data_IF_809659206546
#
_entry.id   IF_809659206546
#
_cell.length_a   1.000
_cell.length_b   1.000
_cell.length_c   1.000
_cell.angle_alpha   90.00
_cell.angle_beta   90.00
_cell.angle_gamma   90.00
#
_symmetry.space_group_name_H-M   'P 1'
#
loop_
_entity.id
_entity.type
_entity.pdbx_description
1 polymer ?
#
# COMPACT_ATOMS: atom_id res chain seq x y z
N UNK A 1 -20.78 9.29 13.30
CA UNK A 1 -19.11 9.19 13.17
C UNK A 1 -18.74 7.62 12.82
N UNK A 2 -17.53 7.33 12.15
CA UNK A 2 -16.89 6.37 11.25
C UNK A 2 -15.71 6.52 11.67
N UNK A 3 -15.41 5.26 12.77
CA UNK A 3 -13.85 4.61 13.33
C UNK A 3 -13.15 4.02 12.29
N UNK A 4 -11.94 4.07 12.16
CA UNK A 4 -10.61 3.82 11.09
C UNK A 4 -9.84 2.95 11.54
N UNK A 5 -9.57 1.71 11.34
CA UNK A 5 -8.53 0.83 12.76
C UNK A 5 -7.58 0.58 11.53
N UNK A 6 -6.18 1.01 11.90
CA UNK A 6 -5.08 0.69 11.21
C UNK A 6 -4.04 0.49 11.47
N UNK A 7 -3.68 -0.73 10.82
CA UNK A 7 -1.75 -0.90 11.04
C UNK A 7 -0.86 -0.18 10.44
N UNK A 8 -1.47 0.33 9.41
CA UNK A 8 -0.64 1.03 8.28
C UNK A 8 -1.23 2.14 7.95
N UNK A 9 -0.57 3.50 8.43
CA UNK A 9 -1.04 4.87 8.42
C UNK A 9 0.45 6.00 8.44
N UNK A 10 0.23 6.60 7.50
CA UNK A 10 1.27 7.66 7.72
C UNK A 10 1.85 8.00 9.16
N UNK A 11 2.85 8.34 9.30
CA UNK A 11 3.97 8.91 8.56
C UNK A 11 4.50 7.32 7.77
N UNK A 12 4.21 6.04 8.11
CA UNK A 12 4.92 5.24 7.34
C UNK A 12 4.79 5.44 5.85
N UNK A 13 5.06 5.80 5.19
CA UNK A 13 5.45 4.91 3.35
C UNK A 13 4.49 3.52 2.78
N UNK A 14 3.88 3.57 1.88
CA UNK A 14 3.31 2.45 1.52
C UNK A 14 1.62 2.73 0.36
N UNK A 15 1.76 1.87 -0.35
CA UNK A 15 0.15 2.13 -0.82
C UNK A 15 -1.12 2.31 -0.21
N UNK A 16 -0.87 1.22 1.06
CA UNK A 16 -1.85 1.27 2.26
C UNK A 16 -1.87 2.34 2.88
N UNK A 17 -0.84 2.76 3.37
CA UNK A 17 -1.03 3.77 4.22
C UNK A 17 -1.72 5.10 3.61
N UNK A 18 -1.52 5.24 2.58
CA UNK A 18 -1.63 6.33 1.36
C UNK A 18 -3.33 6.23 1.28
N UNK A 19 -3.40 4.74 0.44
CA UNK A 19 -5.09 4.77 0.66
C UNK A 19 -5.71 5.09 1.77
N UNK A 20 -5.62 4.33 2.71
CA UNK A 20 -6.68 4.57 4.15
C UNK A 20 -6.08 6.28 4.98
N UNK A 21 -4.88 6.91 4.41
CA UNK A 21 -5.32 8.22 4.57
C UNK A 21 -6.29 8.84 3.51
N UNK A 22 -5.87 9.35 2.44
CA UNK A 22 -7.17 9.53 1.46
C UNK A 22 -8.33 8.92 1.77
N UNK A 23 -9.08 7.77 2.36
CA UNK A 23 -10.48 7.52 2.35
C UNK A 23 -10.26 8.07 3.42
N UNK A 24 -9.68 8.17 4.90
CA UNK A 24 -10.56 8.98 5.80
C UNK A 24 -10.46 10.25 6.01
N UNK A 25 -9.09 11.11 4.57
CA UNK A 25 -9.05 12.70 4.46
C UNK A 25 -10.55 12.83 3.49
N UNK A 26 -10.49 11.62 2.26
CA UNK A 26 -12.18 12.04 1.67
C UNK A 26 -13.52 11.56 2.33
N UNK A 27 -13.58 10.87 3.39
CA UNK A 27 -14.63 10.37 4.42
C UNK A 27 -15.20 12.00 5.19
N UNK A 28 -14.05 12.75 5.97
CA UNK A 28 -14.03 13.62 6.77
C UNK A 28 -14.95 14.80 6.46
N UNK A 29 -15.01 15.05 4.61
CA UNK A 29 -16.21 15.94 4.24
C UNK A 29 -17.37 15.46 4.63
N UNK A 30 -17.45 14.02 4.93
CA UNK A 30 -19.20 14.27 5.07
C UNK A 30 -19.58 13.87 6.91
N UNK A 31 -18.93 13.09 7.09
CA UNK A 31 -18.70 12.51 8.72
C UNK A 31 -17.52 12.63 9.67
N UNK A 32 -17.65 12.51 11.03
CA UNK A 32 -16.95 13.02 11.74
C UNK A 32 -15.79 11.66 11.49
N UNK A 33 -14.46 11.72 11.10
CA UNK A 33 -13.69 10.55 11.50
C UNK A 33 -12.56 10.41 12.86
N UNK A 34 -12.56 9.40 12.97
CA UNK A 34 -11.72 8.90 14.00
C UNK A 34 -10.67 7.29 13.50
N UNK A 35 -9.58 7.90 13.45
CA UNK A 35 -8.38 6.88 12.58
C UNK A 35 -7.90 6.31 14.43
N UNK A 36 -7.72 5.33 14.75
CA UNK A 36 -7.31 4.31 15.42
C UNK A 36 -5.69 3.54 14.77
N UNK A 37 -4.46 4.19 15.11
CA UNK A 37 -3.55 3.93 14.09
C UNK A 37 -2.66 3.61 15.02
N UNK A 38 -1.54 2.32 14.38
CA UNK A 38 -0.78 2.11 15.42
C UNK A 38 0.53 2.94 14.95
N UNK A 39 1.27 3.80 16.30
CA UNK A 39 2.49 4.43 16.38
C UNK A 39 3.73 3.28 15.14
N UNK A 40 3.67 4.42 14.64
CA UNK A 40 5.11 4.58 13.92
C UNK A 40 6.66 4.97 14.24
N UNK A 41 6.67 6.16 13.95
CA UNK A 41 7.69 7.46 14.48
C UNK A 41 6.97 8.54 15.35
N UNK A 42 7.72 8.56 16.66
CA UNK A 42 6.72 9.86 17.46
C UNK A 42 6.57 10.88 16.81
N UNK A 43 8.33 11.58 16.70
CA UNK A 43 8.16 12.44 15.92
C UNK A 43 7.41 12.91 14.24
N UNK A 44 7.50 12.21 13.21
CA UNK A 44 6.41 12.48 11.59
C UNK A 44 5.41 11.61 12.35
N UNK A 45 4.59 10.83 12.92
CA UNK A 45 3.31 10.89 13.11
C UNK A 45 2.67 11.98 13.76
N UNK A 46 3.47 12.99 14.35
CA UNK A 46 2.86 14.01 15.05
C UNK A 46 3.07 15.27 13.94
N UNK A 47 3.43 15.43 13.54
CA UNK A 47 4.15 16.21 12.04
C UNK A 47 2.60 15.66 11.02
N UNK A 48 2.04 14.59 10.87
CA UNK A 48 0.82 13.95 9.51
C UNK A 48 -0.26 14.67 10.34
N UNK A 49 -0.11 13.89 12.25
CA UNK A 49 -1.24 14.34 12.82
C UNK A 49 -1.60 15.68 13.04
N UNK A 50 -0.94 16.49 13.33
CA UNK A 50 -1.09 18.38 13.06
C UNK A 50 -1.46 18.82 11.52
N UNK A 51 -0.87 18.14 10.81
CA UNK A 51 -1.51 18.78 9.22
C UNK A 51 -2.65 18.42 8.88
N UNK A 52 -3.01 17.64 9.59
CA UNK A 52 -4.58 16.70 9.24
C UNK A 52 -5.75 17.10 9.97
N UNK A 53 -5.20 17.51 11.14
CA UNK A 53 -6.24 17.79 12.78
C UNK A 53 -7.43 18.49 12.14
N UNK A 54 -7.61 19.16 11.42
CA UNK A 54 -9.31 19.88 11.18
C UNK A 54 -9.63 18.70 10.44
N UNK A 55 -9.13 17.50 9.50
CA UNK A 55 -9.99 16.94 8.57
C UNK A 55 -10.58 15.59 9.51
N UNK A 56 -9.54 15.37 9.92
CA UNK A 56 -9.58 13.73 10.97
C UNK A 56 -8.70 14.14 12.49
N UNK A 57 -9.34 12.71 12.90
CA UNK A 57 -8.67 12.85 14.13
C UNK A 57 -8.21 11.60 14.54
N UNK A 58 -6.51 11.64 14.68
CA UNK A 58 -5.62 10.68 14.87
C UNK A 58 -5.64 10.40 16.04
N UNK A 59 -5.95 8.49 17.18
CA UNK A 59 -5.16 8.44 17.70
C UNK A 59 -4.38 7.23 17.24
N UNK A 60 -3.05 7.40 17.76
CA UNK A 60 -1.88 6.55 17.73
C UNK A 60 -1.65 5.60 18.94
N UNK A 61 -1.46 4.50 18.30
CA UNK A 61 -1.46 3.29 19.56
C UNK A 61 -0.38 2.72 20.00
N UNK A 62 0.50 3.22 20.69
CA UNK A 62 1.82 2.58 21.44
C UNK A 62 2.40 1.63 21.76
N UNK A 63 3.28 0.96 21.93
CA UNK A 63 3.63 -0.14 23.04
C UNK A 63 3.73 -1.43 22.05
N UNK A 64 4.38 -2.33 22.64
CA UNK A 64 4.74 -3.84 21.51
C UNK A 64 3.50 -4.14 21.03
N UNK A 65 4.15 -4.48 19.94
CA UNK A 65 3.55 -4.79 18.36
C UNK A 65 2.36 -5.65 18.81
N UNK A 66 2.76 -6.67 19.41
CA UNK A 66 1.27 -7.75 19.98
C UNK A 66 0.20 -6.95 21.04
N UNK A 67 0.83 -6.32 21.59
CA UNK A 67 -0.51 -5.85 22.52
C UNK A 67 -1.18 -4.94 21.94
N UNK A 68 -0.46 -3.86 20.70
CA UNK A 68 -1.32 -2.61 20.17
C UNK A 68 -2.98 -3.15 19.77
N UNK A 69 -3.05 -4.26 19.21
CA UNK A 69 -4.63 -4.51 18.60
C UNK A 69 -5.56 -4.36 19.68
N UNK A 70 -4.81 -5.37 21.43
CA UNK A 70 -6.13 -5.11 22.41
C UNK A 70 -6.14 -3.88 22.93
N UNK A 71 -4.89 -2.85 23.02
CA UNK A 71 -5.02 -1.99 23.43
C UNK A 71 -6.12 -1.00 22.74
N UNK A 72 -5.77 -0.97 20.61
CA UNK A 72 -6.93 -0.37 20.06
C UNK A 72 -8.23 -0.69 20.28
N UNK A 73 -8.91 -1.86 20.50
CA UNK A 73 -10.01 -2.47 20.77
C UNK A 73 -10.45 -1.54 22.00
N UNK A 74 -9.23 -1.29 23.19
CA UNK A 74 -9.49 -0.92 24.53
C UNK A 74 -10.17 0.30 24.61
N UNK A 75 -9.16 1.43 23.84
CA UNK A 75 -9.44 2.69 23.32
C UNK A 75 -11.02 3.23 22.64
N UNK A 76 -11.32 1.86 21.56
CA UNK A 76 -12.57 1.98 20.92
C UNK A 76 -14.30 2.09 21.64
N UNK A 77 -13.72 1.48 22.57
CA UNK A 77 -14.73 0.69 23.56
C UNK A 77 -15.88 1.92 23.82
N UNK A 78 -15.22 3.24 24.63
CA UNK A 78 -15.71 4.33 25.20
C UNK A 78 -16.65 5.18 24.12
N UNK A 79 -16.21 5.08 23.15
CA UNK A 79 -16.48 5.57 21.57
C UNK A 79 -18.03 4.83 21.13
N UNK A 80 -17.87 3.54 21.14
CA UNK A 80 -18.77 2.79 20.64
C UNK A 80 -19.83 2.34 21.86
N UNK A 81 -19.77 2.97 23.23
CA UNK A 81 -20.66 2.81 24.55
C UNK A 81 -21.21 4.44 24.21
N UNK A 82 -20.62 5.17 24.15
CA UNK A 82 -21.50 6.41 23.27
C UNK A 82 -22.54 6.56 21.94
N UNK A 83 -22.89 5.55 21.56
CA UNK A 83 -23.71 5.37 20.67
C UNK A 83 -23.59 6.07 19.30
N UNK A 84 -22.82 6.87 19.34
CA UNK A 84 -22.65 7.88 18.23
C UNK A 84 -21.67 6.74 17.25
N UNK A 85 -20.90 5.96 17.06
CA UNK A 85 -20.53 5.11 16.22
C UNK A 85 -21.42 4.59 15.02
N UNK A 86 -21.40 5.01 13.74
CA UNK A 86 -22.55 4.18 12.80
C UNK A 86 -21.84 3.20 11.81
N UNK A 87 -20.54 3.20 11.80
CA UNK A 87 -19.89 2.19 10.85
C UNK A 87 -18.44 2.04 11.76
N UNK A 88 -17.71 0.67 11.16
CA UNK A 88 -16.20 0.57 11.44
C UNK A 88 -15.71 0.38 9.86
N UNK A 89 -14.30 0.64 9.83
CA UNK A 89 -13.63 0.19 8.85
C UNK A 89 -12.64 -0.10 9.42
N UNK A 90 -11.91 -0.97 8.54
CA UNK A 90 -10.56 -1.60 8.88
C UNK A 90 -9.72 -1.38 7.59
N UNK A 91 -8.93 -1.48 7.80
CA UNK A 91 -7.31 -1.64 6.84
C UNK A 91 -7.37 -3.02 5.80
N UNK A 92 -7.72 -4.06 7.30
CA UNK A 92 -7.07 -5.46 6.74
C UNK A 92 -8.25 -6.41 8.09
N UNK A 93 -8.23 -7.31 7.41
CA UNK A 93 -8.82 -8.68 8.33
C UNK A 93 -8.38 -8.49 9.90
N UNK A 94 -6.79 -8.04 9.62
CA UNK A 94 -5.92 -8.04 11.21
C UNK A 94 -6.60 -7.05 12.38
N UNK A 95 -7.05 -5.60 11.36
CA UNK A 95 -7.49 -4.93 12.50
C UNK A 95 -8.46 -4.71 12.78
N UNK A 96 -9.64 -5.85 12.36
CA UNK A 96 -10.40 -6.41 12.80
C UNK A 96 -10.96 -7.14 13.35
N UNK A 97 -9.74 -8.21 13.61
CA UNK A 97 -10.20 -9.46 14.15
C UNK A 97 -10.60 -9.64 15.75
N UNK A 98 -9.80 -8.93 16.46
CA UNK A 98 -10.09 -8.50 17.71
C UNK A 98 -11.30 -7.84 18.63
N UNK A 99 -11.93 -7.19 17.39
CA UNK A 99 -13.10 -6.36 17.61
C UNK A 99 -14.37 -6.85 17.30
N UNK A 100 -14.10 -7.78 16.15
CA UNK A 100 -15.56 -7.75 15.28
C UNK A 100 -16.96 -8.49 15.76
N UNK A 101 -16.43 -9.47 17.01
CA UNK A 101 -17.71 -10.22 17.68
C UNK A 101 -18.43 -9.32 19.01
N UNK A 102 -16.95 -8.14 19.22
CA UNK A 102 -17.68 -7.05 20.06
C UNK A 102 -18.64 -6.03 19.49
N UNK A 103 -18.22 -6.20 18.09
CA UNK A 103 -18.81 -4.68 17.42
C UNK A 103 -20.12 -5.23 16.83
N UNK A 104 -20.11 -6.58 16.19
CA UNK A 104 -21.32 -7.00 16.13
C UNK A 104 -22.51 -7.46 17.29
N UNK A 105 -22.38 -7.58 18.44
CA UNK A 105 -23.06 -7.66 19.82
C UNK A 105 -23.82 -5.80 20.02
N UNK A 106 -22.77 -4.92 19.52
CA UNK A 106 -23.14 -3.88 19.50
C UNK A 106 -23.85 -3.34 18.52
N UNK A 107 -24.31 -4.16 17.40
CA UNK A 107 -24.90 -3.48 16.06
C UNK A 107 -24.24 -2.74 15.16
N UNK A 108 -23.28 -3.07 15.13
CA UNK A 108 -22.51 -1.96 14.62
C UNK A 108 -21.83 -2.43 13.20
N UNK A 109 -22.27 -1.71 12.28
CA UNK A 109 -21.88 -2.51 10.74
C UNK A 109 -19.96 -2.21 10.54
N UNK A 110 -19.68 -3.26 9.89
CA UNK A 110 -18.35 -3.19 9.91
C UNK A 110 -17.63 -3.42 8.69
N UNK A 111 -16.89 -3.01 8.25
CA UNK A 111 -16.24 -3.12 6.24
C UNK A 111 -15.01 -3.08 6.22
N UNK A 112 -14.27 -4.12 6.32
CA UNK A 112 -12.86 -4.93 6.05
C UNK A 112 -12.29 -4.30 4.54
N UNK A 113 -11.12 -3.53 4.20
CA UNK A 113 -11.06 -3.84 3.17
C UNK A 113 -10.04 -4.97 3.12
N UNK A 114 -9.78 -5.18 1.76
CA UNK A 114 -9.28 -6.18 1.38
C UNK A 114 -7.62 -5.96 -0.18
N UNK A 115 -6.77 -6.04 0.53
CA UNK A 115 -6.01 -5.90 -0.33
C UNK A 115 -5.13 -6.70 -1.46
N UNK A 116 -5.50 -8.33 -1.15
CA UNK A 116 -4.76 -9.36 -1.49
C UNK A 116 -3.75 -10.35 -0.86
N UNK A 117 -2.64 -9.75 -1.03
CA UNK A 117 -1.40 -10.56 0.14
C UNK A 117 -1.71 -10.78 1.37
N UNK A 118 -2.34 -9.77 2.22
CA UNK A 118 -3.09 -10.55 3.69
C UNK A 118 -3.83 -11.44 3.50
N UNK A 119 -4.72 -11.43 2.69
CA UNK A 119 -5.70 -13.08 2.27
C UNK A 119 -5.27 -14.18 2.32
N UNK A 120 -3.61 -14.36 2.11
CA UNK A 120 -2.93 -15.42 1.39
C UNK A 120 -2.52 -16.29 2.65
N UNK A 121 -2.61 -17.10 3.12
CA UNK A 121 -1.52 -18.38 4.13
C UNK A 121 -1.82 -19.41 3.99
N UNK A 122 -0.15 -19.83 4.79
CA UNK A 122 0.09 -21.44 4.06
C UNK A 122 0.01 -21.64 5.58
N UNK A 123 -0.24 -21.45 6.82
CA UNK A 123 -0.47 -21.48 7.88
C UNK A 123 -2.09 -21.86 8.19
N UNK A 124 -2.62 -22.96 8.45
CA UNK A 124 -4.41 -23.26 8.18
C UNK A 124 -4.85 -22.61 9.72
N UNK A 125 -4.18 -22.26 10.20
CA UNK A 125 -4.48 -21.38 11.85
C UNK A 125 -4.63 -20.11 11.17
N UNK A 126 -3.92 -19.43 10.48
CA UNK A 126 -3.94 -18.09 10.30
C UNK A 126 -5.47 -18.00 8.94
N UNK A 127 -5.05 -18.98 8.36
CA UNK A 127 -6.26 -18.68 7.06
C UNK A 127 -7.55 -18.95 7.44
N UNK A 128 -7.89 -19.50 8.62
CA UNK A 128 -9.15 -19.83 9.08
C UNK A 128 -9.46 -18.52 10.29
N UNK A 129 -8.85 -18.12 10.46
CA UNK A 129 -8.58 -16.43 11.50
C UNK A 129 -8.78 -15.78 10.45
N UNK A 130 -8.75 -15.54 9.21
CA UNK A 130 -9.05 -14.60 8.14
C UNK A 130 -10.61 -14.57 7.69
N UNK A 131 -10.73 -16.40 7.41
CA UNK A 131 -12.16 -16.57 6.91
C UNK A 131 -13.15 -16.26 7.67
N UNK A 132 -12.93 -16.28 9.28
CA UNK A 132 -13.38 -16.20 10.19
C UNK A 132 -14.08 -14.97 10.47
N UNK A 133 -12.95 -13.97 10.09
CA UNK A 133 -13.26 -12.93 10.77
C UNK A 133 -13.84 -12.01 9.40
N UNK A 134 -13.34 -12.45 8.14
CA UNK A 134 -14.17 -11.52 7.33
C UNK A 134 -15.56 -12.28 7.33
N UNK A 135 -15.83 -13.19 7.52
CA UNK A 135 -17.26 -14.13 7.51
C UNK A 135 -18.51 -13.09 8.58
N UNK A 136 -17.76 -12.38 9.55
CA UNK A 136 -18.52 -11.62 10.65
C UNK A 136 -18.62 -10.09 10.16
N UNK A 137 -17.71 -10.10 8.78
CA UNK A 137 -17.72 -8.54 8.56
C UNK A 137 -19.33 -8.27 8.06
N UNK A 138 -19.67 -7.26 8.14
CA UNK A 138 -21.19 -6.78 7.60
C UNK A 138 -20.36 -6.84 5.75
N UNK A 139 -19.33 -6.25 4.98
CA UNK A 139 -18.57 -6.29 3.96
C UNK A 139 -17.30 -6.27 3.71
N UNK A 140 -16.99 -6.55 2.84
CA UNK A 140 -15.80 -7.11 2.38
C UNK A 140 -15.52 -6.03 0.90
N UNK A 141 -14.37 -5.12 1.29
CA UNK A 141 -13.96 -3.68 0.09
C UNK A 141 -12.56 -4.22 -1.06
N UNK A 142 -12.55 -5.25 -1.53
CA UNK A 142 -11.44 -5.75 -2.31
C UNK A 142 -10.95 -4.14 -3.02
N UNK A 143 -9.61 -4.03 -3.51
CA UNK A 143 -8.63 -2.78 -4.04
C UNK A 143 -8.66 -3.23 -5.74
N UNK A 144 -9.45 -4.45 -6.26
CA UNK A 144 -9.24 -4.79 -7.23
C UNK A 144 -10.71 -5.82 -7.49
N UNK A 145 -10.80 -6.23 -9.21
CA UNK A 145 -11.47 -7.18 -9.49
C UNK A 145 -10.71 -8.60 -8.88
N UNK A 146 -9.60 -9.16 -9.42
CA UNK A 146 -8.64 -9.94 -9.02
C UNK A 146 -9.20 -10.10 -7.37
N UNK A 147 -8.90 -9.19 -6.56
CA UNK A 147 -8.75 -9.33 -5.00
C UNK A 147 -10.29 -9.38 -4.91
N UNK A 148 -11.21 -8.96 -5.42
CA UNK A 148 -12.77 -9.29 -5.09
C UNK A 148 -12.73 -11.19 -5.14
N UNK A 149 -12.33 -11.37 -6.00
CA UNK A 149 -12.53 -13.26 -6.51
C UNK A 149 -11.87 -13.65 -5.52
N UNK A 150 -10.55 -13.45 -4.92
CA UNK A 150 -10.07 -13.88 -3.91
C UNK A 150 -10.66 -14.20 -2.56
N UNK A 151 -11.55 -13.04 -2.25
CA UNK A 151 -12.69 -12.55 -1.00
C UNK A 151 -13.84 -13.54 -0.97
N UNK A 152 -13.92 -13.57 -2.10
CA UNK A 152 -15.47 -14.70 -2.74
C UNK A 152 -15.49 -16.22 -2.14
N UNK A 153 -13.77 -17.01 -2.90
CA UNK A 153 -13.55 -17.79 -2.12
C UNK A 153 -12.97 -18.30 -0.92
N UNK A 154 -13.25 -17.33 -0.03
CA UNK A 154 -12.89 -17.30 1.26
C UNK A 154 -14.43 -17.31 2.22
N UNK A 155 -15.35 -16.18 1.39
CA UNK A 155 -16.35 -16.05 1.95
C UNK A 155 -17.78 -16.64 2.39
N UNK A 156 -18.67 -16.71 2.80
CA UNK A 156 -20.00 -17.06 2.66
C UNK A 156 -20.97 -16.27 1.61
N UNK A 157 -21.88 -16.75 0.47
CA UNK A 157 -22.45 -15.64 -0.07
C UNK A 157 -23.44 -14.88 0.51
N UNK A 158 -23.56 -15.15 1.92
CA UNK A 158 -24.17 -13.81 3.00
C UNK A 158 -23.73 -12.57 2.82
N UNK A 159 -22.25 -12.83 2.81
CA UNK A 159 -21.40 -11.81 2.93
C UNK A 159 -21.68 -10.69 1.46
N UNK A 160 -21.50 -9.44 2.04
CA UNK A 160 -21.30 -8.46 0.63
C UNK A 160 -20.31 -8.16 0.04
N UNK A 161 -19.33 -8.44 -0.91
CA UNK A 161 -18.20 -8.73 -1.54
C UNK A 161 -18.49 -7.44 -2.57
N UNK A 162 -17.67 -6.35 -2.80
CA UNK A 162 -17.42 -5.70 -3.66
C UNK A 162 -16.06 -4.78 -3.60
N UNK A 163 -15.95 -4.31 -4.86
CA UNK A 163 -14.50 -3.54 -4.83
C UNK A 163 -14.69 -2.30 -5.44
N UNK A 164 -13.16 -1.35 -5.47
CA UNK A 164 -13.15 0.10 -5.52
C UNK A 164 -11.29 -0.04 -5.83
N UNK A 165 -11.69 0.55 -6.97
CA UNK A 165 -10.32 0.57 -7.43
C UNK A 165 -9.65 1.53 -6.95
N UNK A 166 -8.49 1.61 -6.03
CA UNK A 166 -7.33 2.59 -5.16
C UNK A 166 -7.16 4.02 -6.29
N UNK A 167 -7.46 5.23 -5.85
CA UNK A 167 -6.94 6.64 -6.72
C UNK A 167 -5.58 6.60 -6.37
N UNK A 168 -4.76 7.61 -6.85
CA UNK A 168 -3.54 7.90 -6.98
C UNK A 168 -3.49 9.77 -6.53
N UNK A 169 -2.63 9.93 -5.81
CA UNK A 169 -2.54 11.65 -5.73
C UNK A 169 -2.05 12.13 -7.08
N UNK A 170 -2.44 13.22 -7.23
CA UNK A 170 -2.20 13.56 -8.74
C UNK A 170 -0.97 14.87 -7.73
N UNK A 171 0.46 14.50 -8.35
CA UNK A 171 1.68 14.86 -7.81
C UNK A 171 2.18 15.91 -8.90
N UNK A 172 1.43 16.73 -10.08
CA UNK A 172 2.21 17.84 -10.67
C UNK A 172 1.97 19.11 -10.20
N UNK A 173 1.12 18.98 -9.44
CA UNK A 173 1.50 20.48 -8.34
C UNK A 173 2.41 20.64 -7.32
N UNK A 174 3.03 19.72 -7.22
CA UNK A 174 4.10 19.58 -6.25
C UNK A 174 5.34 20.03 -6.70
N UNK A 175 6.05 20.38 -5.45
CA UNK A 175 7.53 21.56 -5.91
C UNK A 175 8.40 19.84 -6.44
N UNK A 176 9.17 20.38 -7.37
CA UNK A 176 10.54 19.64 -7.87
C UNK A 176 11.16 19.49 -6.83
N UNK A 177 11.91 18.00 -6.61
CA UNK A 177 13.09 17.62 -5.81
C UNK A 177 14.30 17.65 -6.61
N UNK A 178 15.14 17.98 -7.29
CA UNK A 178 15.68 17.18 -8.44
C UNK A 178 16.77 16.35 -8.06
N UNK A 179 17.11 15.21 -8.44
CA UNK A 179 17.90 13.84 -8.02
C UNK A 179 18.91 13.90 -9.37
N UNK A 180 20.08 14.69 -8.72
CA UNK A 180 21.42 14.79 -9.56
C UNK A 180 21.80 13.34 -10.55
N UNK A 181 21.99 12.72 -9.78
CA UNK A 181 22.32 11.28 -10.26
C UNK A 181 21.21 10.73 -11.82
N UNK A 182 20.32 11.13 -11.71
CA UNK A 182 19.25 11.12 -12.57
C UNK A 182 19.26 11.70 -14.03
N UNK A 183 20.73 11.38 -14.46
CA UNK A 183 21.14 12.00 -15.79
C UNK A 183 21.23 11.25 -17.09
N UNK A 184 20.65 10.31 -17.22
CA UNK A 184 20.42 9.26 -18.23
C UNK A 184 19.59 9.59 -19.05
N UNK A 185 19.52 9.15 -20.65
CA UNK A 185 18.28 9.15 -21.76
C UNK A 185 18.60 7.85 -22.51
N UNK A 186 17.29 7.52 -22.41
CA UNK A 186 16.21 7.09 -21.82
C UNK A 186 16.02 6.96 -20.61
N UNK A 187 15.34 7.60 -19.64
CA UNK A 187 15.27 6.96 -18.52
C UNK A 187 14.22 6.03 -18.06
N UNK A 188 14.56 4.82 -17.51
CA UNK A 188 13.62 4.05 -17.53
C UNK A 188 12.84 3.81 -15.18
N UNK A 189 11.61 3.87 -15.26
CA UNK A 189 12.18 3.58 -13.85
C UNK A 189 10.89 2.64 -13.12
N UNK A 190 11.59 2.25 -12.30
CA UNK A 190 10.74 1.23 -11.58
C UNK A 190 10.29 1.67 -9.79
N UNK A 191 9.28 2.61 -9.71
CA UNK A 191 8.52 2.85 -8.50
C UNK A 191 7.99 1.66 -7.66
N UNK A 192 8.74 0.95 -7.01
CA UNK A 192 8.19 -0.60 -5.79
C UNK A 192 8.91 -0.75 -5.02
N UNK A 193 8.99 -1.69 -3.75
CA UNK A 193 9.45 -2.03 -2.61
C UNK A 193 10.14 -3.19 -3.95
N UNK A 194 11.70 -3.35 -3.27
CA UNK A 194 12.40 -4.79 -3.46
C UNK A 194 12.18 -6.08 -3.38
N UNK A 195 11.26 -6.34 -3.58
CA UNK A 195 10.73 -7.68 -3.50
C UNK A 195 10.99 -8.38 -5.19
N UNK A 196 11.18 -9.58 -5.10
CA UNK A 196 12.07 -10.78 -5.50
C UNK A 196 10.16 -10.34 -7.28
N UNK A 197 9.36 -10.47 -6.36
CA UNK A 197 7.63 -10.67 -7.32
C UNK A 197 7.29 -9.20 -8.37
N UNK A 198 8.13 -7.71 -8.07
CA UNK A 198 8.42 -6.78 -8.94
C UNK A 198 9.25 -7.02 -10.02
N UNK A 199 10.23 -8.01 -10.12
CA UNK A 199 10.71 -8.33 -11.28
C UNK A 199 11.71 -7.37 -11.74
N UNK A 200 12.55 -7.02 -10.62
CA UNK A 200 13.77 -5.59 -10.92
C UNK A 200 15.17 -6.70 -11.64
N UNK A 201 14.92 -7.87 -11.66
CA UNK A 201 16.26 -8.37 -11.90
C UNK A 201 15.84 -8.54 -13.31
N UNK A 202 14.54 -9.13 -13.87
CA UNK A 202 14.53 -9.05 -15.47
C UNK A 202 14.65 -7.53 -16.05
N UNK A 203 14.44 -6.89 -15.09
CA UNK A 203 14.51 -5.43 -15.72
C UNK A 203 16.18 -4.97 -15.83
N UNK A 204 17.06 -5.00 -15.20
CA UNK A 204 18.40 -4.93 -15.22
C UNK A 204 19.46 -5.93 -16.33
N UNK A 205 18.19 -7.00 -16.58
CA UNK A 205 18.63 -8.17 -17.67
C UNK A 205 18.60 -7.18 -19.02
N UNK A 206 17.22 -6.90 -19.40
CA UNK A 206 16.71 -6.02 -20.45
C UNK A 206 18.13 -4.70 -20.50
N UNK A 207 18.22 -3.64 -19.81
CA UNK A 207 19.06 -2.91 -19.69
C UNK A 207 20.55 -3.05 -20.18
N UNK A 208 21.22 -4.99 -19.93
CA UNK A 208 22.24 -4.99 -20.03
C UNK A 208 22.23 -5.40 -22.02
N UNK A 209 20.92 -5.23 -22.18
CA UNK A 209 20.85 -5.69 -23.59
C UNK A 209 20.56 -4.42 -25.00
N UNK A 210 19.69 -3.39 -24.07
CA UNK A 210 19.64 -2.39 -24.56
C UNK A 210 20.69 -1.25 -24.64
N UNK A 211 22.04 -1.25 -24.12
CA UNK A 211 22.66 -0.78 -24.31
C UNK A 211 23.35 -0.22 -25.89
N UNK A 212 23.71 -1.17 -26.80
CA UNK A 212 24.11 -0.98 -27.78
C UNK A 212 23.31 -0.15 -28.26
N UNK A 213 22.02 0.03 -27.78
CA UNK A 213 20.87 0.68 -29.18
C UNK A 213 20.88 1.93 -28.48
N UNK A 214 20.78 2.24 -26.62
CA UNK A 214 20.59 3.36 -25.92
C UNK A 214 21.74 3.39 -25.11
N UNK A 215 23.12 3.72 -25.49
CA UNK A 215 24.35 4.06 -24.61
C UNK A 215 24.30 4.44 -22.82
N UNK A 216 23.24 5.81 -23.23
CA UNK A 216 23.16 6.15 -22.30
C UNK A 216 21.53 6.05 -21.42
N UNK A 217 21.06 5.13 -21.69
CA UNK A 217 19.82 4.53 -20.79
C UNK A 217 20.35 4.16 -19.19
N UNK A 218 19.21 5.29 -18.68
CA UNK A 218 19.84 4.53 -16.86
C UNK A 218 17.80 4.01 -16.56
N UNK A 219 18.47 3.14 -15.76
CA UNK A 219 17.34 2.25 -14.95
C UNK A 219 17.39 2.85 -13.29
N UNK A 220 16.08 3.47 -13.03
CA UNK A 220 15.92 3.79 -11.48
C UNK A 220 15.25 3.43 -11.09
N UNK A 221 15.67 2.96 -10.26
CA UNK A 221 14.60 1.78 -8.88
C UNK A 221 14.89 2.83 -7.71
N UNK A 222 13.33 3.24 -7.26
CA UNK A 222 12.69 3.91 -6.40
C UNK A 222 12.37 3.33 -5.73
N UNK A 223 12.57 3.12 -4.57
CA UNK A 223 12.42 1.89 -3.32
C UNK A 223 12.96 0.88 -2.26
N UNK A 224 12.62 0.80 -1.07
CA UNK A 224 13.79 -0.16 -0.57
C UNK A 224 13.21 -1.56 -0.51
N UNK A 225 13.31 -2.59 -0.15
CA UNK A 225 13.62 -3.65 0.12
C UNK A 225 13.84 -5.15 0.37
N UNK A 226 14.54 -6.30 0.70
CA UNK A 226 14.89 -7.56 1.08
C UNK A 226 15.64 -7.61 -0.54
N UNK A 227 15.50 -7.57 -1.31
CA UNK A 227 16.25 -7.96 -2.58
C UNK A 227 17.24 -6.82 -2.99
N UNK A 228 17.29 -5.67 -1.73
CA UNK A 228 18.18 -4.66 -2.58
C UNK A 228 19.49 -5.12 -2.65
N UNK A 229 19.89 -6.30 -1.73
CA UNK A 229 21.80 -6.68 -1.87
C UNK A 229 21.70 -7.32 -2.98
N UNK A 230 21.04 -8.47 -3.06
CA UNK A 230 20.78 -8.91 -4.42
C UNK A 230 20.86 -8.98 -5.83
N UNK A 231 20.05 -7.70 -5.93
CA UNK A 231 20.25 -6.83 -7.17
C UNK A 231 21.42 -5.92 -7.24
N UNK A 232 21.86 -5.17 -6.42
CA UNK A 232 23.10 -4.41 -6.76
C UNK A 232 24.36 -5.38 -6.77
N UNK A 233 23.93 -6.85 -6.23
CA UNK A 233 25.46 -7.67 -7.14
C UNK A 233 24.78 -7.83 -8.15
N UNK A 234 24.09 -8.36 -8.44
CA UNK A 234 23.32 -8.40 -9.80
C UNK A 234 23.96 -7.39 -10.96
N UNK A 235 23.61 -6.12 -10.54
CA UNK A 235 23.98 -4.83 -11.15
C UNK A 235 25.41 -4.85 -11.20
N UNK A 236 26.41 -5.01 -10.28
CA UNK A 236 27.86 -5.26 -10.56
C UNK A 236 28.25 -6.33 -11.19
N UNK A 237 27.96 -7.55 -11.25
CA UNK A 237 28.33 -8.97 -11.63
C UNK A 237 28.46 -8.54 -13.65
N UNK A 238 27.17 -7.80 -14.17
CA UNK A 238 26.78 -7.29 -15.18
C UNK A 238 27.63 -6.17 -15.48
N UNK A 239 28.22 -5.51 -14.96
CA UNK A 239 29.08 -4.24 -15.03
C UNK A 239 27.90 -3.02 -15.66
N UNK A 240 27.15 -2.82 -14.90
CA UNK A 240 25.64 -1.74 -14.86
C UNK A 240 25.74 -0.53 -13.78
N UNK A 241 26.73 -0.37 -13.22
CA UNK A 241 26.53 0.58 -12.12
C UNK A 241 26.51 1.81 -12.65
N UNK A 242 26.63 2.32 -13.88
CA UNK A 242 26.53 3.73 -14.31
C UNK A 242 25.00 3.20 -15.29
N UNK A 243 24.50 2.09 -15.12
CA UNK A 243 23.50 2.06 -16.02
C UNK A 243 21.79 2.51 -14.93
N UNK A 244 22.37 1.25 -13.79
CA UNK A 244 21.42 1.37 -12.95
C UNK A 244 21.63 2.07 -11.53
N UNK A 245 20.38 2.83 -11.25
CA UNK A 245 20.59 3.87 -10.26
C UNK A 245 19.51 3.51 -8.81
N UNK A 246 19.78 3.47 -7.56
CA UNK A 246 19.30 3.03 -6.60
C UNK A 246 19.07 4.40 -5.88
N UNK A 247 17.87 4.48 -5.92
CA UNK A 247 18.07 5.94 -5.35
C UNK A 247 16.89 6.13 -3.48
N UNK A 248 16.79 4.85 -3.73
CA UNK A 248 15.91 4.28 -2.27
C UNK A 248 14.61 4.99 -1.81
N UNK A 249 14.07 4.69 -0.94
CA UNK A 249 12.77 5.88 -0.56
C UNK A 249 12.76 6.94 -1.32
N UNK A 250 11.91 7.55 -1.84
CA UNK A 250 11.47 8.79 -2.38
C UNK A 250 10.00 9.25 -1.65
N UNK A 251 10.25 11.09 -1.67
CA UNK A 251 9.35 11.54 -1.15
C UNK A 251 8.46 11.98 -2.36
N UNK A 252 7.08 12.19 -2.14
CA UNK A 252 6.15 13.30 -3.28
C UNK A 252 6.89 13.68 -4.29
N UNK A 253 7.67 15.25 -3.95
CA UNK A 253 8.44 16.00 -4.53
C UNK A 253 9.45 15.50 -5.60
N UNK A 254 10.51 14.31 -5.07
CA UNK A 254 11.29 13.36 -5.46
C UNK A 254 10.59 12.73 -6.75
N UNK A 255 9.18 12.05 -6.59
CA UNK A 255 8.36 11.06 -7.40
C UNK A 255 8.26 12.24 -8.18
N UNK A 256 7.66 13.33 -8.39
CA UNK A 256 7.47 14.07 -9.38
C UNK A 256 8.66 14.14 -10.43
N UNK A 257 9.56 14.55 -10.31
CA UNK A 257 10.71 14.73 -10.39
C UNK A 257 11.18 13.31 -11.87
N UNK A 258 11.03 12.30 -10.68
CA UNK A 258 11.23 11.49 -10.89
C UNK A 258 9.96 10.38 -12.74
N UNK A 259 8.97 11.19 -12.17
CA UNK A 259 7.61 10.82 -13.73
C UNK A 259 8.20 11.83 -14.72
N UNK A 260 8.61 13.11 -13.72
CA UNK A 260 8.74 14.24 -14.89
C UNK A 260 10.57 14.10 -16.20
N UNK A 261 11.06 12.80 -15.57
CA UNK A 261 12.19 12.15 -16.40
C UNK A 261 12.13 11.90 -16.83
N UNK A 262 11.17 10.95 -16.58
CA UNK A 262 10.95 9.39 -17.07
C UNK A 262 9.93 8.96 -18.69
N UNK A 263 10.63 8.26 -19.09
CA UNK A 263 10.17 7.71 -20.86
C UNK A 263 9.32 6.71 -20.47
N UNK A 264 9.21 5.81 -19.62
CA UNK A 264 8.73 4.93 -19.23
C UNK A 264 8.96 4.20 -17.84
N UNK A 265 7.79 3.88 -17.32
CA UNK A 265 7.76 3.25 -16.36
C UNK A 265 7.59 1.44 -16.74
N UNK A 266 8.26 0.75 -15.77
CA UNK A 266 8.64 -0.77 -16.11
C UNK A 266 8.74 -1.29 -14.83
N UNK A 267 7.09 -2.11 -14.60
CA UNK A 267 7.27 -2.84 -13.42
C UNK A 267 6.57 -4.65 -13.78
N UNK A 268 7.42 -5.43 -14.41
CA UNK A 268 7.14 -6.76 -14.89
C UNK A 268 6.94 -7.68 -13.67
N UNK A 269 5.89 -7.62 -12.47
CA UNK A 269 5.31 -7.80 -11.66
C UNK A 269 5.23 -9.74 -12.05
N UNK A 270 6.05 -10.41 -11.27
CA UNK A 270 5.99 -12.14 -11.25
C UNK A 270 4.97 -12.77 -11.06
N UNK A 271 4.30 -13.73 -11.60
CA UNK A 271 3.11 -14.52 -10.96
C UNK A 271 3.80 -15.67 -9.76
N UNK A 272 3.61 -14.99 -8.73
CA UNK A 272 4.09 -15.91 -7.26
C UNK A 272 3.21 -16.11 -6.55
N UNK A 273 1.73 -16.50 -6.80
CA UNK A 273 0.53 -16.90 -6.29
C UNK A 273 0.81 -17.96 -5.75
N UNK A 274 1.66 -19.13 -6.19
CA UNK A 274 2.31 -20.73 -5.68
C UNK A 274 3.00 -20.01 -4.33
N UNK A 275 3.35 -18.94 -3.97
CA UNK A 275 4.41 -18.59 -2.94
C UNK A 275 3.18 -17.55 -2.18
N UNK A 276 2.22 -17.56 -2.44
CA UNK A 276 1.32 -16.39 -2.21
C UNK A 276 1.22 -15.05 -1.89
N UNK A 277 2.37 -14.46 -2.86
CA UNK A 277 2.70 -13.09 -3.26
C UNK A 277 2.14 -12.85 -4.65
N UNK A 278 1.12 -11.48 -4.43
CA UNK A 278 0.67 -11.43 -5.41
C UNK A 278 0.48 -9.95 -5.40
N UNK A 279 0.05 -8.91 -6.59
CA UNK A 279 0.35 -7.69 -6.35
C UNK A 279 -1.59 -7.34 -6.53
N UNK A 280 -1.21 -6.79 -5.72
CA UNK A 280 -3.11 -6.30 -5.89
C UNK A 280 -4.24 -5.42 -6.60
N UNK A 281 -2.80 -4.29 -6.78
CA UNK A 281 -3.87 -3.15 -7.75
C UNK A 281 -2.45 -2.37 -8.73
N UNK A 282 -1.26 -1.63 -8.14
CA UNK A 282 0.08 -1.21 -8.48
C UNK A 282 -0.35 0.19 -8.65
N UNK A 283 -0.80 1.04 -7.49
CA UNK A 283 -0.84 2.27 -7.64
C UNK A 283 0.36 3.17 -8.02
N UNK A 284 1.39 3.23 -8.18
CA UNK A 284 1.90 3.64 -8.80
C UNK A 284 2.04 3.80 -10.54
N UNK A 285 1.39 2.61 -11.20
CA UNK A 285 1.28 2.86 -12.49
C UNK A 285 -0.03 4.55 -12.72
N UNK A 286 -0.75 4.33 -11.81
CA UNK A 286 -1.88 5.69 -11.89
C UNK A 286 -1.26 6.79 -11.55
N UNK A 287 -0.26 6.69 -11.01
CA UNK A 287 0.61 7.71 -10.55
C UNK A 287 1.50 8.08 -11.84
N UNK A 288 2.26 7.35 -12.42
CA UNK A 288 2.90 7.33 -13.91
C UNK A 288 1.88 7.94 -14.89
N UNK A 289 0.63 7.99 -14.84
CA UNK A 289 -0.45 7.95 -15.94
C UNK A 289 -0.83 9.33 -15.65
N UNK A 290 -0.56 9.89 -14.73
CA UNK A 290 -0.74 11.56 -14.32
C UNK A 290 0.26 12.13 -15.15
N UNK A 291 1.40 11.67 -15.51
CA UNK A 291 2.12 12.77 -15.81
C UNK A 291 2.49 11.81 -17.85
N UNK A 292 1.58 11.02 -18.01
CA UNK A 292 1.42 11.00 -19.47
C UNK A 292 2.93 9.51 -19.63
N UNK A 293 3.58 9.10 -18.73
CA UNK A 293 4.11 8.10 -18.82
C UNK A 293 3.83 6.71 -18.89
N UNK A 294 4.35 6.08 -20.47
CA UNK A 294 3.85 4.65 -20.55
C UNK A 294 4.29 3.94 -19.40
N UNK A 295 3.62 3.01 -19.54
CA UNK A 295 3.67 1.58 -18.18
C UNK A 295 3.61 0.52 -18.74
N UNK A 296 4.90 -0.30 -18.78
CA UNK A 296 4.91 -1.88 -18.93
C UNK A 296 4.48 -2.73 -17.79
N UNK A 297 3.53 -2.99 -18.09
CA UNK A 297 3.03 -4.03 -16.32
C UNK A 297 3.07 -5.86 -17.27
N UNK A 298 2.71 -6.98 -16.36
CA UNK A 298 2.31 -8.08 -16.64
C UNK A 298 1.35 -8.36 -16.58
N UNK A 299 0.47 -9.19 -17.07
CA UNK A 299 -1.13 -9.49 -16.66
C UNK A 299 -0.98 -10.50 -15.67
N UNK A 300 -0.87 -10.15 -14.53
CA UNK A 300 -1.20 -10.94 -13.29
C UNK A 300 -1.35 -9.99 -12.36
N UNK A 301 -2.28 -10.67 -11.17
CA UNK A 301 -2.91 -9.42 -10.28
C UNK A 301 -4.09 -9.11 -9.99
#
# INVERSE_FOLDING_TARGET
MILILTQCFPSRLGGIESLVSNLSVGLSKSEKIIVFADRHHMFYDAIYDNNHKDEILVRRISGLKFFRQRRKIKEIKPFIESRKVKLIIADTWKSLELGIDYFNTKNIPSICLAHGNELLSNDLKKAQRIKNTLNKSTAVVANSLYTKKLVQELVKSTIIVDYVYPGANDLRNHKEHSLKEVNGEPVILTLARLEKRKGHTHIIHCIKKLLSDFPNIQYVIAGEGPEKRALQKLVNDKNLQNNVLFVGLVNDEQKKFLFERSSLMVMPTLDESKSRSIEGFGISYLEAAFFGIPSIASNVG
#
